data_IF_839431420472
#
_entry.id   IF_839431420472
#
_cell.length_a   1.000
_cell.length_b   1.000
_cell.length_c   1.000
_cell.angle_alpha   90.00
_cell.angle_beta   90.00
_cell.angle_gamma   90.00
#
_symmetry.space_group_name_H-M   'P 1'
#
loop_
_entity.id
_entity.type
_entity.pdbx_description
1 polymer ?
#
# COMPACT_ATOMS: atom_id res chain seq x y z
N UNK A 1 -18.73 20.36 -12.70
CA UNK A 1 -19.20 21.03 -11.62
C UNK A 1 -17.77 21.95 -11.71
N UNK A 2 -16.25 21.60 -10.95
CA UNK A 2 -15.60 22.53 -10.68
C UNK A 2 -14.90 23.50 -11.65
N UNK A 3 -14.48 22.20 -12.56
CA UNK A 3 -14.06 23.04 -14.21
C UNK A 3 -15.04 23.97 -15.02
N UNK A 4 -16.80 23.67 -14.93
CA UNK A 4 -17.82 24.44 -15.64
C UNK A 4 -17.96 25.49 -14.87
N UNK A 5 -17.57 25.55 -13.74
CA UNK A 5 -18.34 27.37 -12.62
C UNK A 5 -16.86 27.42 -11.60
N UNK A 6 -15.62 27.54 -12.16
CA UNK A 6 -14.47 27.53 -11.29
C UNK A 6 -14.47 28.98 -11.02
N UNK A 7 -15.09 29.97 -10.94
CA UNK A 7 -15.42 31.39 -10.40
C UNK A 7 -16.45 31.25 -9.33
N UNK A 8 -17.54 30.48 -8.80
CA UNK A 8 -18.04 29.79 -7.48
C UNK A 8 -17.00 29.69 -6.62
N UNK A 9 -15.56 28.98 -6.64
CA UNK A 9 -14.90 28.93 -5.41
C UNK A 9 -14.88 30.04 -4.56
N UNK A 10 -14.49 31.20 -5.66
CA UNK A 10 -13.95 32.71 -5.06
C UNK A 10 -12.33 32.36 -4.68
N UNK A 11 -11.91 32.09 -5.46
CA UNK A 11 -10.37 31.92 -5.53
C UNK A 11 -9.36 33.01 -6.45
N UNK A 12 -8.46 33.15 -6.21
CA UNK A 12 -7.92 34.55 -7.03
C UNK A 12 -7.32 33.75 -8.45
N UNK A 13 -7.47 34.32 -9.89
CA UNK A 13 -7.40 34.12 -10.68
C UNK A 13 -6.05 32.83 -11.32
N UNK A 14 -4.88 33.17 -10.51
CA UNK A 14 -3.73 32.72 -11.14
C UNK A 14 -3.92 31.50 -10.47
N UNK A 15 -4.71 31.34 -9.01
CA UNK A 15 -4.57 30.09 -8.00
C UNK A 15 -5.86 29.24 -9.16
N UNK A 16 -6.44 29.65 -9.33
CA UNK A 16 -7.76 28.97 -10.63
C UNK A 16 -7.39 28.29 -12.08
N UNK A 17 -6.28 29.10 -12.86
CA UNK A 17 -5.63 28.70 -13.53
C UNK A 17 -4.84 27.64 -13.16
N UNK A 18 -4.44 27.53 -12.22
CA UNK A 18 -3.18 26.48 -11.79
C UNK A 18 -3.86 25.39 -11.50
N UNK A 19 -5.04 25.49 -10.75
CA UNK A 19 -6.23 24.25 -10.31
C UNK A 19 -6.64 23.56 -11.54
N UNK A 20 -6.78 24.73 -12.66
CA UNK A 20 -7.66 24.00 -14.04
C UNK A 20 -6.59 23.31 -14.91
N UNK A 21 -5.02 23.97 -14.84
CA UNK A 21 -4.12 23.22 -15.51
C UNK A 21 -4.12 21.93 -14.83
N UNK A 22 -3.55 21.72 -13.78
CA UNK A 22 -3.45 20.50 -12.48
C UNK A 22 -4.40 19.28 -12.84
N UNK A 23 -6.17 19.98 -13.10
CA UNK A 23 -6.73 19.12 -13.31
C UNK A 23 -6.54 18.66 -14.77
N UNK A 24 -6.14 19.39 -16.00
CA UNK A 24 -6.31 19.15 -17.07
C UNK A 24 -4.64 17.63 -16.97
N UNK A 25 -3.82 18.09 -16.55
CA UNK A 25 -2.22 17.26 -16.24
C UNK A 25 -3.13 16.01 -15.66
N UNK A 26 -3.99 16.17 -14.29
CA UNK A 26 -4.14 14.74 -13.67
C UNK A 26 -4.96 13.75 -14.52
N UNK A 27 -5.63 14.55 -15.64
CA UNK A 27 -7.17 13.76 -16.50
C UNK A 27 -5.91 13.23 -17.30
N UNK A 28 -5.11 13.26 -18.04
CA UNK A 28 -4.17 12.71 -19.01
C UNK A 28 -3.48 11.68 -18.44
N UNK A 29 -2.54 12.32 -17.43
CA UNK A 29 -1.95 10.94 -16.41
C UNK A 29 -2.59 10.02 -15.89
N UNK A 30 -3.94 10.30 -15.74
CA UNK A 30 -4.64 8.87 -15.56
C UNK A 30 -5.56 8.28 -16.72
N UNK A 31 -5.75 8.82 -17.75
CA UNK A 31 -6.28 8.46 -19.17
C UNK A 31 -4.81 7.54 -19.16
N UNK A 32 -3.52 8.28 -19.19
CA UNK A 32 -2.10 7.27 -19.19
C UNK A 32 -1.90 6.03 -18.31
N UNK A 33 -2.68 6.11 -17.59
CA UNK A 33 -2.42 5.28 -16.27
C UNK A 33 -0.98 5.38 -15.58
N UNK A 34 -0.79 6.13 -15.59
CA UNK A 34 1.15 6.76 -15.09
C UNK A 34 0.98 6.95 -13.48
N UNK A 35 0.98 6.09 -13.05
CA UNK A 35 0.79 5.61 -11.64
C UNK A 35 1.94 6.68 -11.00
N UNK A 36 3.13 6.66 -11.07
CA UNK A 36 4.69 7.30 -11.35
C UNK A 36 4.25 8.62 -10.43
N UNK A 37 3.28 9.66 -11.42
CA UNK A 37 3.02 10.90 -11.80
C UNK A 37 2.19 11.21 -10.13
N UNK A 38 1.19 9.99 -9.71
CA UNK A 38 0.80 10.27 -8.71
C UNK A 38 1.34 10.07 -7.38
N UNK A 39 2.06 9.16 -7.50
CA UNK A 39 2.68 8.75 -6.27
C UNK A 39 3.93 9.77 -5.93
N UNK A 40 4.40 10.39 -7.12
CA UNK A 40 5.35 11.56 -6.62
C UNK A 40 4.43 13.16 -6.76
N UNK A 41 3.12 12.69 -7.08
CA UNK A 41 2.41 14.61 -6.87
C UNK A 41 1.00 14.45 -5.65
N UNK A 42 0.84 13.14 -5.07
CA UNK A 42 -0.05 12.83 -4.10
C UNK A 42 0.11 13.04 -2.72
N UNK A 43 -0.24 13.90 -1.74
CA UNK A 43 0.81 13.44 -0.30
C UNK A 43 0.27 12.13 -0.11
N UNK A 44 1.56 11.23 0.49
CA UNK A 44 1.12 9.40 0.90
C UNK A 44 0.10 9.44 1.34
N UNK A 45 -1.01 10.18 2.22
CA UNK A 45 -1.99 10.21 3.20
C UNK A 45 -3.30 10.01 1.85
N UNK A 46 -2.96 10.40 1.04
CA UNK A 46 -4.04 10.92 -0.08
C UNK A 46 -3.96 9.60 -1.38
N UNK A 47 -2.90 8.47 -1.26
CA UNK A 47 -2.73 7.43 -2.13
C UNK A 47 -4.06 6.47 -2.11
N UNK A 48 -5.04 6.54 -0.93
CA UNK A 48 -5.91 5.94 -0.47
C UNK A 48 -6.96 5.91 -1.85
N UNK A 49 -6.84 7.12 -2.39
CA UNK A 49 -7.85 7.91 -3.71
C UNK A 49 -7.27 6.93 -5.27
N UNK A 50 -6.64 7.10 -5.31
CA UNK A 50 -6.11 5.73 -6.26
C UNK A 50 -6.54 4.48 -6.36
N UNK A 51 -7.12 3.72 -5.48
CA UNK A 51 -7.02 2.52 -5.58
C UNK A 51 -8.35 2.01 -6.41
N UNK A 52 -9.21 3.36 -6.96
CA UNK A 52 -10.53 2.37 -7.41
C UNK A 52 -9.66 2.70 -8.81
N UNK A 53 -8.86 3.51 -9.30
CA UNK A 53 -8.49 3.50 -10.65
C UNK A 53 -7.29 2.54 -11.23
N UNK A 54 -6.85 1.64 -10.03
CA UNK A 54 -5.81 0.87 -10.42
C UNK A 54 -6.00 -0.52 -9.79
N UNK A 55 -7.39 -0.63 -9.20
CA UNK A 55 -7.19 -1.94 -8.52
C UNK A 55 -6.99 -3.43 -9.33
N UNK A 56 -6.83 -3.39 -10.39
CA UNK A 56 -6.27 -4.09 -11.20
C UNK A 56 -4.92 -4.18 -11.48
N UNK A 57 -4.58 -3.33 -10.60
CA UNK A 57 -2.39 -3.44 -10.86
C UNK A 57 -2.25 -3.08 -9.52
N UNK A 58 -3.56 -3.79 -8.42
CA UNK A 58 -2.93 -3.55 -6.98
C UNK A 58 -2.61 -4.90 -6.27
N UNK A 59 -1.03 -5.00 -5.51
CA UNK A 59 -1.44 -6.14 -4.38
C UNK A 59 -1.27 -5.59 -3.00
N UNK A 60 -1.68 -6.53 -2.38
CA UNK A 60 -1.74 -6.29 -0.61
C UNK A 60 -0.53 -7.23 -0.50
N UNK A 61 0.34 -6.82 0.48
CA UNK A 61 1.34 -7.09 0.70
C UNK A 61 1.69 -7.49 2.37
N UNK A 62 2.30 -8.30 2.52
CA UNK A 62 2.22 -8.75 3.95
C UNK A 62 3.84 -9.63 4.22
N UNK A 63 4.66 -9.11 5.17
CA UNK A 63 6.38 -10.29 5.46
C UNK A 63 5.90 -10.16 6.92
N UNK A 64 6.88 -11.72 6.86
CA UNK A 64 7.29 -12.48 8.01
C UNK A 64 8.73 -12.63 8.21
N UNK A 65 9.13 -12.35 9.67
CA UNK A 65 9.90 -12.37 9.27
C UNK A 65 10.71 -12.75 11.16
N UNK A 66 12.10 -13.23 11.05
CA UNK A 66 12.39 -13.76 12.41
C UNK A 66 12.14 -12.70 13.76
N UNK A 67 12.00 -11.57 13.40
CA UNK A 67 11.80 -10.41 14.22
C UNK A 67 12.09 -9.02 13.85
N UNK A 68 12.46 -7.95 14.94
CA UNK A 68 11.58 -6.40 14.27
C UNK A 68 12.87 -5.82 13.56
N UNK A 69 14.30 -6.67 13.60
CA UNK A 69 15.35 -5.63 12.98
C UNK A 69 15.93 -6.01 11.70
N UNK A 70 15.68 -5.00 10.69
CA UNK A 70 16.40 -5.84 9.32
C UNK A 70 17.60 -6.07 10.01
N UNK A 71 18.45 -5.31 10.81
CA UNK A 71 19.83 -5.36 10.64
C UNK A 71 20.34 -6.72 11.48
N UNK A 72 19.58 -7.49 12.28
CA UNK A 72 19.55 -8.93 13.18
C UNK A 72 18.64 -9.79 12.50
N UNK A 73 17.48 -9.66 11.85
CA UNK A 73 16.29 -10.40 11.73
C UNK A 73 16.44 -10.67 10.31
N UNK A 74 16.00 -11.64 9.49
CA UNK A 74 15.72 -12.29 8.58
C UNK A 74 14.49 -12.16 8.11
N UNK A 75 14.27 -12.13 6.48
CA UNK A 75 12.92 -12.68 5.85
C UNK A 75 12.78 -13.83 5.70
N UNK A 76 11.27 -14.42 6.13
CA UNK A 76 11.50 -15.70 6.59
C UNK A 76 10.41 -16.18 5.00
N UNK A 77 9.06 -15.17 4.71
CA UNK A 77 8.06 -15.27 3.95
C UNK A 77 7.50 -13.51 3.73
N UNK A 78 7.52 -13.73 1.74
CA UNK A 78 6.58 -12.81 1.54
C UNK A 78 5.39 -13.23 0.87
N UNK A 79 4.17 -12.68 1.65
CA UNK A 79 2.96 -12.68 1.05
C UNK A 79 2.58 -11.62 0.17
N UNK A 80 1.94 -12.11 -0.75
CA UNK A 80 1.28 -10.67 -2.12
C UNK A 80 0.11 -11.16 -2.25
N UNK A 81 -1.04 -10.97 -2.72
CA UNK A 81 -2.20 -10.92 -2.69
C UNK A 81 -2.96 -10.00 -3.92
N UNK A 82 -3.29 -10.70 -5.08
CA UNK A 82 -3.33 -8.94 -6.08
C UNK A 82 -4.29 -9.83 -7.06
N UNK A 83 -4.69 -9.45 -8.58
CA UNK A 83 -5.84 -9.79 -9.39
C UNK A 83 -5.20 -11.28 -10.11
N UNK A 84 -4.26 -11.28 -9.67
CA UNK A 84 -3.38 -13.04 -10.34
C UNK A 84 -3.65 -13.79 -8.80
N UNK A 85 -4.23 -13.57 -8.08
CA UNK A 85 -4.28 -14.52 -6.53
C UNK A 85 -3.65 -14.19 -5.78
N UNK A 86 -3.50 -15.14 -4.93
CA UNK A 86 -2.51 -15.46 -3.78
C UNK A 86 -0.83 -15.78 -4.47
N UNK A 87 0.05 -15.42 -4.04
CA UNK A 87 1.76 -15.48 -4.30
C UNK A 87 2.29 -15.67 -3.02
N UNK A 88 2.75 -16.65 -2.60
CA UNK A 88 4.15 -16.84 -1.13
C UNK A 88 5.44 -17.14 -1.36
N UNK A 89 6.65 -16.15 -1.08
CA UNK A 89 7.74 -16.31 -1.41
C UNK A 89 8.79 -16.50 -0.51
N UNK A 90 9.12 -17.64 -0.27
CA UNK A 90 9.72 -18.33 0.82
C UNK A 90 11.74 -18.29 0.75
N UNK A 91 11.96 -17.64 2.22
CA UNK A 91 13.62 -17.71 2.21
C UNK A 91 14.32 -19.29 2.03
N UNK A 92 15.10 -18.68 0.88
CA UNK A 92 16.08 -20.20 0.78
C UNK A 92 14.95 -21.29 -0.29
N UNK A 93 13.85 -20.78 -1.18
CA UNK A 93 13.05 -21.66 -2.50
C UNK A 93 13.03 -20.43 -3.07
N UNK A 94 12.20 -19.26 -3.30
CA UNK A 94 12.20 -18.53 -4.20
C UNK A 94 11.82 -17.19 -3.64
N UNK A 95 12.51 -16.64 -2.78
CA UNK A 95 12.71 -15.05 -1.83
C UNK A 95 12.84 -14.36 -2.30
N UNK A 96 13.81 -13.98 -3.51
CA UNK A 96 14.44 -13.87 -5.03
C UNK A 96 13.84 -13.42 -6.26
N UNK A 97 12.60 -14.00 -6.06
CA UNK A 97 11.29 -14.19 -7.05
C UNK A 97 10.35 -12.94 -6.73
N UNK A 98 10.45 -12.65 -5.77
CA UNK A 98 9.57 -11.51 -5.33
C UNK A 98 9.70 -10.51 -6.12
N UNK A 99 10.92 -9.58 -6.81
CA UNK A 99 10.84 -8.55 -7.39
C UNK A 99 9.79 -8.37 -8.71
N UNK A 100 9.79 -9.60 -9.46
CA UNK A 100 8.74 -9.87 -10.66
C UNK A 100 7.43 -9.55 -10.19
N UNK A 101 7.10 -9.93 -9.07
CA UNK A 101 5.48 -9.18 -8.43
C UNK A 101 5.49 -8.21 -8.38
N UNK A 102 6.65 -7.36 -8.78
CA UNK A 102 6.04 -5.34 -8.77
C UNK A 102 6.13 -5.34 -10.08
N UNK A 103 6.57 -5.90 -11.03
CA UNK A 103 6.39 -5.81 -12.65
C UNK A 103 4.84 -5.31 -12.46
N UNK A 104 4.75 -4.66 -12.98
CA UNK A 104 2.77 -3.75 -13.29
C UNK A 104 1.81 -3.23 -12.12
N UNK A 105 2.93 -3.87 -11.15
CA UNK A 105 2.55 -3.33 -9.97
C UNK A 105 2.26 -1.56 -10.10
N UNK A 106 0.83 -0.81 -9.71
CA UNK A 106 0.93 0.14 -9.47
C UNK A 106 0.38 1.29 -7.99
N UNK A 107 0.24 -0.10 -7.06
CA UNK A 107 -0.19 0.12 -6.01
C UNK A 107 0.15 -0.86 -5.02
N UNK A 108 0.26 -0.79 -4.37
CA UNK A 108 0.79 -1.80 -2.70
C UNK A 108 -0.30 -1.36 -1.88
N UNK A 109 -0.52 -2.15 -1.27
CA UNK A 109 -1.16 -2.14 0.13
C UNK A 109 -0.54 -2.97 1.18
N UNK A 110 -0.34 -2.61 2.03
CA UNK A 110 -0.13 -3.17 3.46
C UNK A 110 -0.61 -2.79 4.91
N UNK A 111 -0.43 -3.36 5.70
CA UNK A 111 -0.55 -2.78 7.56
C UNK A 111 0.59 -2.50 8.20
N UNK A 112 0.73 -1.11 8.26
CA UNK A 112 2.17 -0.62 9.20
C UNK A 112 2.99 -0.94 8.06
N UNK A 113 2.99 -1.13 6.91
CA UNK A 113 4.16 -1.90 5.75
C UNK A 113 4.90 -0.45 5.42
N UNK A 114 4.88 1.00 5.64
CA UNK A 114 5.36 1.85 5.81
C UNK A 114 6.93 2.31 6.70
N UNK A 115 7.09 1.25 7.92
CA UNK A 115 7.23 1.32 8.69
C UNK A 115 7.97 0.32 9.06
N UNK A 116 7.58 -0.74 8.63
CA UNK A 116 7.94 -2.34 8.79
C UNK A 116 7.98 -2.84 7.36
N UNK A 117 7.25 -4.00 6.76
CA UNK A 117 7.55 -4.24 5.15
C UNK A 117 8.35 -3.77 4.26
N UNK A 118 7.88 -2.54 3.78
CA UNK A 118 8.36 -1.86 2.87
C UNK A 118 10.53 -1.88 2.82
N UNK A 119 10.95 -1.12 4.36
CA UNK A 119 12.15 -1.11 4.52
C UNK A 119 12.65 -1.90 4.86
N UNK A 120 11.96 -2.87 5.42
CA UNK A 120 12.76 -4.15 5.64
C UNK A 120 12.70 -5.23 4.17
N UNK A 121 12.24 -5.21 3.06
CA UNK A 121 12.67 -5.51 2.03
C UNK A 121 13.41 -4.98 1.26
N UNK A 122 13.53 -3.93 1.43
CA UNK A 122 14.47 -3.08 0.63
C UNK A 122 15.50 -3.22 1.37
N UNK A 123 16.02 -3.38 2.34
CA UNK A 123 17.28 -3.91 3.08
C UNK A 123 18.03 -5.60 2.88
N UNK A 124 16.95 -6.08 2.58
CA UNK A 124 17.24 -7.90 2.37
C UNK A 124 17.56 -8.14 0.73
N UNK A 125 16.64 -7.29 0.40
CA UNK A 125 16.35 -7.93 -1.55
C UNK A 125 17.27 -6.56 -1.77
N UNK A 126 18.23 -6.59 -2.18
CA UNK A 126 19.46 -5.93 -2.98
C UNK A 126 18.60 -5.19 -4.56
N UNK A 127 18.41 -3.96 -4.37
CA UNK A 127 17.57 -3.65 -6.38
C UNK A 127 16.26 -3.31 -6.57
N UNK A 128 15.80 -3.82 -5.32
CA UNK A 128 14.55 -3.85 -4.62
C UNK A 128 14.14 -2.40 -4.22
N UNK A 129 13.40 -1.17 -5.03
CA UNK A 129 12.79 -0.08 -4.85
C UNK A 129 11.23 0.14 -5.06
N UNK A 130 10.60 1.12 -3.87
CA UNK A 130 9.31 1.07 -4.17
C UNK A 130 8.96 2.03 -4.73
N UNK A 131 8.33 2.24 -6.18
CA UNK A 131 8.11 3.40 -6.79
C UNK A 131 6.31 3.96 -6.77
N UNK A 132 5.55 2.79 -6.62
CA UNK A 132 4.05 2.47 -6.73
C UNK A 132 3.37 3.42 -5.83
N UNK A 133 2.32 3.55 -6.07
CA UNK A 133 1.44 4.39 -4.84
C UNK A 133 1.44 3.66 -4.10
N UNK A 134 1.89 3.56 -2.39
CA UNK A 134 1.70 3.18 -1.19
C UNK A 134 -0.04 3.44 -0.32
N UNK A 135 -0.40 2.57 0.04
CA UNK A 135 -2.07 2.48 0.63
C UNK A 135 -1.28 1.77 1.99
N UNK A 136 -0.63 2.69 2.96
CA UNK A 136 -0.76 1.67 4.51
C UNK A 136 -1.90 2.20 5.34
N UNK A 137 -2.52 0.80 5.57
CA UNK A 137 -3.80 0.74 5.95
C UNK A 137 -4.22 1.27 7.37
N UNK A 138 -2.82 1.62 7.94
CA UNK A 138 -2.72 1.79 9.42
C UNK A 138 -3.17 3.67 9.57
N UNK A 139 -2.95 4.21 8.59
CA UNK A 139 -3.33 5.53 8.33
C UNK A 139 -4.51 5.93 7.96
N UNK A 140 -5.55 5.30 7.04
CA UNK A 140 -6.94 5.80 7.14
C UNK A 140 -7.52 4.75 8.24
N UNK A 141 -6.94 3.53 8.40
CA UNK A 141 -8.13 3.25 9.26
C UNK A 141 -7.83 3.77 10.93
N UNK A 142 -6.74 4.55 11.24
CA UNK A 142 -6.86 5.43 12.58
C UNK A 142 -7.48 6.93 12.03
N UNK A 143 -8.00 7.69 10.91
CA UNK A 143 -8.97 8.40 11.09
C UNK A 143 -9.91 8.10 10.66
N UNK A 144 -10.75 7.02 10.64
CA UNK A 144 -11.43 5.82 11.42
C UNK A 144 -12.12 6.19 12.59
N UNK A 145 -10.93 6.09 13.66
CA UNK A 145 -11.00 5.97 14.84
C UNK A 145 -10.95 4.11 15.03
N UNK A 146 -10.37 3.25 14.16
CA UNK A 146 -10.14 1.96 14.05
C UNK A 146 -8.56 2.25 14.81
N UNK A 147 -8.20 1.48 15.90
CA UNK A 147 -6.94 1.48 16.25
C UNK A 147 -6.65 0.51 17.03
N UNK A 148 -5.20 -0.03 17.19
CA UNK A 148 -4.59 -1.39 17.77
C UNK A 148 -3.80 -2.22 16.49
N UNK A 149 -3.65 -3.79 16.72
CA UNK A 149 -2.97 -4.23 15.85
C UNK A 149 -4.31 -4.74 14.24
N UNK A 150 -4.21 -5.29 13.85
CA UNK A 150 -4.95 -5.31 12.29
C UNK A 150 -5.88 -6.75 13.08
N UNK A 151 -5.63 -7.64 13.45
CA UNK A 151 -6.35 -8.71 14.10
C UNK A 151 -7.78 -8.17 15.00
N UNK A 152 -7.42 -7.06 15.67
CA UNK A 152 -8.17 -6.08 16.85
C UNK A 152 -9.26 -5.89 16.18
N UNK A 153 -9.08 -5.19 15.12
CA UNK A 153 -9.50 -4.31 14.06
C UNK A 153 -10.44 -4.78 13.06
N UNK A 154 -9.75 -6.30 12.42
CA UNK A 154 -10.58 -7.24 11.75
C UNK A 154 -11.77 -7.40 12.54
N UNK A 155 -11.53 -8.12 13.83
CA UNK A 155 -12.71 -8.33 15.00
C UNK A 155 -13.26 -7.21 15.20
N UNK A 156 -13.52 -6.10 15.35
CA UNK A 156 -14.40 -4.74 15.34
C UNK A 156 -14.96 -4.88 14.41
N UNK A 157 -14.65 -5.26 13.17
CA UNK A 157 -15.23 -4.56 11.93
C UNK A 157 -16.22 -6.32 11.59
N UNK A 158 -16.00 -6.91 12.33
CA UNK A 158 -16.75 -8.40 11.90
C UNK A 158 -16.03 -9.15 10.79
N UNK A 159 -14.88 -9.11 10.67
CA UNK A 159 -14.50 -10.05 9.70
C UNK A 159 -13.50 -11.23 9.85
N UNK A 160 -13.34 -11.43 10.95
CA UNK A 160 -13.08 -12.94 11.45
C UNK A 160 -13.85 -13.74 10.72
N UNK A 161 -13.31 -14.70 10.34
CA UNK A 161 -13.33 -15.69 9.15
C UNK A 161 -13.69 -17.17 10.06
N UNK A 162 -12.87 -17.67 11.19
CA UNK A 162 -12.46 -19.08 10.91
C UNK A 162 -11.81 -19.17 12.37
N UNK A 163 -12.36 -20.44 13.48
CA UNK A 163 -11.68 -20.68 14.40
C UNK A 163 -10.87 -21.00 14.73
N UNK A 164 -10.11 -21.48 13.55
CA UNK A 164 -8.68 -22.11 13.58
C UNK A 164 -7.62 -20.75 14.02
N UNK A 165 -8.21 -19.70 13.26
CA UNK A 165 -7.17 -18.34 13.42
C UNK A 165 -7.37 -17.53 14.79
N UNK A 166 -8.51 -17.74 15.61
CA UNK A 166 -8.74 -17.23 16.56
C UNK A 166 -7.59 -17.85 18.01
N UNK A 167 -7.10 -16.29 18.09
CA UNK A 167 -5.63 -16.33 19.17
C UNK A 167 -4.57 -16.47 18.64
N UNK A 168 -4.33 -16.85 17.48
CA UNK A 168 -3.05 -16.28 16.73
C UNK A 168 -2.72 -15.05 16.59
N UNK A 169 -1.15 -14.59 17.04
CA UNK A 169 -0.70 -13.52 17.31
C UNK A 169 0.69 -13.23 16.08
N UNK A 170 1.55 -12.71 15.13
CA UNK A 170 2.44 -12.91 14.85
C UNK A 170 3.55 -13.18 15.81
N UNK A 171 3.17 -12.28 17.25
CA UNK A 171 4.16 -13.49 18.42
C UNK A 171 4.07 -14.52 19.21
N UNK A 172 3.40 -15.49 18.54
CA UNK A 172 3.03 -16.47 18.70
C UNK A 172 3.24 -17.59 18.05
N UNK A 173 4.27 -17.07 16.72
CA UNK A 173 4.93 -17.67 15.80
C UNK A 173 6.32 -17.66 16.02
N UNK A 174 7.04 -17.05 16.54
CA UNK A 174 8.33 -16.46 17.18
C UNK A 174 8.51 -17.35 18.40
N UNK A 175 7.68 -18.11 19.71
CA UNK A 175 7.63 -18.51 20.56
C UNK A 175 7.75 -20.33 19.94
N UNK A 176 9.33 -20.77 19.28
CA UNK A 176 9.42 -22.54 19.32
C UNK A 176 10.84 -22.53 19.64
#
# INVERSE_FOLDING_TARGET
EFREEPHRAGLPESKLKQILEGISTSKEKLNARDHTYFANNLQKKEHWRAYREFRDDTIFLDIETTGLSPNYDEITMIGVHGSDGTKVFISGIDLEDFPQVLEGCKVIVTFNGARFDLPFIEHHLPGVSFDQLHIDLLYPLRRLGLTGGLKRIENELGLSRSDETTGLSGFDAVQF
#
